data_IF_186262028662
#
_entry.id   IF_186262028662
#
_cell.length_a   1.000
_cell.length_b   1.000
_cell.length_c   1.000
_cell.angle_alpha   90.00
_cell.angle_beta   90.00
_cell.angle_gamma   90.00
#
_symmetry.space_group_name_H-M   'P 1'
#
loop_
_entity.id
_entity.type
_entity.pdbx_description
1 polymer ?
#
# COMPACT_ATOMS: atom_id res chain seq x y z
N UNK A 1 -12.52 -1.12 -39.02
CA UNK A 1 -12.32 -1.13 -37.29
C UNK A 1 -12.87 -0.06 -36.43
N UNK A 2 -12.23 1.38 -36.91
CA UNK A 2 -13.06 2.32 -35.92
C UNK A 2 -14.57 2.99 -35.92
N UNK A 3 -14.82 2.31 -37.15
CA UNK A 3 -16.08 2.95 -37.27
C UNK A 3 -17.33 2.00 -36.20
N UNK A 4 -16.58 0.77 -36.24
CA UNK A 4 -17.43 -0.11 -35.34
C UNK A 4 -16.95 0.07 -33.84
N UNK A 5 -15.89 0.87 -33.72
CA UNK A 5 -15.86 1.26 -32.12
C UNK A 5 -16.79 2.65 -31.79
N UNK A 6 -16.29 3.32 -32.93
CA UNK A 6 -17.07 4.64 -32.79
C UNK A 6 -19.31 4.16 -32.19
N UNK A 7 -19.33 3.60 -33.44
CA UNK A 7 -20.86 2.88 -33.29
C UNK A 7 -21.13 2.17 -32.08
N UNK A 8 -20.30 1.65 -31.48
CA UNK A 8 -20.59 0.84 -29.93
C UNK A 8 -20.49 1.88 -28.80
N UNK A 9 -19.51 3.06 -28.89
CA UNK A 9 -19.52 3.81 -28.07
C UNK A 9 -21.12 4.69 -28.32
N UNK A 10 -21.36 5.21 -29.03
CA UNK A 10 -22.61 5.77 -29.27
C UNK A 10 -23.73 5.58 -28.74
N UNK A 11 -23.99 3.60 -28.90
CA UNK A 11 -24.72 2.54 -28.06
C UNK A 11 -24.69 2.99 -26.83
N UNK A 12 -24.08 2.80 -26.35
CA UNK A 12 -23.35 3.17 -24.72
C UNK A 12 -24.03 4.66 -24.00
N UNK A 13 -23.35 5.23 -24.86
CA UNK A 13 -23.58 6.91 -24.33
C UNK A 13 -25.31 7.20 -24.83
N UNK A 14 -25.81 6.77 -25.57
CA UNK A 14 -27.20 6.38 -25.98
C UNK A 14 -27.79 5.63 -25.13
N UNK A 15 -27.40 4.86 -23.76
CA UNK A 15 -28.46 3.73 -23.31
C UNK A 15 -28.67 2.63 -23.76
N UNK A 16 -28.25 2.63 -25.33
CA UNK A 16 -28.46 1.35 -25.80
C UNK A 16 -27.69 0.02 -25.49
N UNK A 17 -26.83 0.07 -24.99
CA UNK A 17 -25.75 -1.32 -24.41
C UNK A 17 -25.06 -0.79 -23.21
N UNK A 18 -24.92 -1.45 -22.21
CA UNK A 18 -24.91 -1.46 -20.73
C UNK A 18 -23.16 -1.67 -20.97
N UNK A 19 -22.67 -1.42 -19.66
CA UNK A 19 -21.28 -1.39 -19.57
C UNK A 19 -20.31 -2.92 -19.97
N UNK A 20 -21.32 -3.79 -19.24
CA UNK A 20 -21.12 -5.03 -19.61
C UNK A 20 -20.87 -5.31 -21.44
N UNK A 21 -21.59 -5.22 -21.71
CA UNK A 21 -22.38 -5.42 -23.03
C UNK A 21 -21.28 -4.79 -24.12
N UNK A 22 -20.93 -3.19 -23.63
CA UNK A 22 -19.84 -2.81 -24.40
C UNK A 22 -18.27 -3.31 -24.15
N UNK A 23 -18.16 -3.67 -23.11
CA UNK A 23 -16.87 -4.70 -22.87
C UNK A 23 -16.72 -5.60 -23.30
N UNK A 24 -17.58 -6.44 -23.27
CA UNK A 24 -17.87 -7.97 -23.95
C UNK A 24 -17.68 -7.51 -25.52
N UNK A 25 -18.63 -6.68 -26.15
CA UNK A 25 -18.43 -6.13 -27.51
C UNK A 25 -16.65 -6.05 -28.10
N UNK A 26 -16.44 -4.93 -27.63
CA UNK A 26 -14.97 -4.61 -27.46
C UNK A 26 -14.07 -5.84 -27.07
N UNK A 27 -14.20 -6.66 -26.30
CA UNK A 27 -13.32 -7.82 -26.12
C UNK A 27 -13.35 -8.70 -27.54
N UNK A 28 -15.05 -9.27 -28.02
CA UNK A 28 -15.09 -10.17 -29.03
C UNK A 28 -14.18 -8.90 -30.42
N UNK A 29 -14.29 -8.50 -30.64
CA UNK A 29 -13.78 -7.31 -31.69
C UNK A 29 -12.33 -7.11 -31.58
N UNK A 30 -11.49 -6.88 -30.63
CA UNK A 30 -9.95 -7.36 -30.17
C UNK A 30 -9.93 -8.76 -30.32
N UNK A 31 -10.61 -10.35 -30.69
CA UNK A 31 -10.63 -11.49 -30.64
C UNK A 31 -10.55 -11.84 -31.98
N UNK A 32 -11.58 -11.09 -32.70
CA UNK A 32 -11.60 -11.57 -34.13
C UNK A 32 -10.67 -10.67 -35.04
N UNK A 33 -10.07 -10.11 -34.72
CA UNK A 33 -8.95 -8.78 -35.30
C UNK A 33 -7.77 -9.50 -35.30
N UNK A 34 -7.42 -10.24 -34.54
CA UNK A 34 -6.00 -10.80 -34.48
C UNK A 34 -5.28 -12.43 -34.52
N UNK A 35 -4.85 -12.32 -35.59
CA UNK A 35 -4.16 -13.97 -36.12
C UNK A 35 -3.53 -15.13 -34.58
N UNK A 36 -3.98 -16.17 -34.85
CA UNK A 36 -3.70 -17.27 -34.00
C UNK A 36 -2.41 -17.80 -33.02
N UNK A 37 -1.45 -16.24 -33.78
CA UNK A 37 -0.22 -16.53 -33.11
C UNK A 37 0.11 -15.14 -32.13
N UNK A 38 -0.81 -14.42 -31.97
CA UNK A 38 -0.67 -13.26 -31.24
C UNK A 38 -1.19 -13.71 -30.05
N UNK A 39 -0.77 -14.28 -29.19
CA UNK A 39 -0.08 -14.96 -27.62
C UNK A 39 -1.00 -13.83 -26.87
N UNK A 40 -2.77 -14.08 -26.57
CA UNK A 40 -2.51 -12.65 -25.33
C UNK A 40 -1.44 -12.59 -24.17
N UNK A 41 -1.05 -11.30 -24.22
CA UNK A 41 -0.03 -11.00 -22.91
C UNK A 41 -0.58 -11.79 -21.89
N UNK A 42 -0.30 -12.73 -21.50
CA UNK A 42 -0.94 -13.48 -19.77
C UNK A 42 -0.64 -12.54 -18.79
N UNK A 43 -1.65 -12.40 -18.85
CA UNK A 43 -1.90 -11.37 -17.34
C UNK A 43 -0.77 -12.21 -16.32
N UNK A 44 -0.21 -11.68 -16.43
CA UNK A 44 0.89 -11.90 -15.38
C UNK A 44 0.32 -11.95 -13.97
N UNK A 45 0.42 -13.66 -13.47
CA UNK A 45 -0.27 -13.58 -12.59
C UNK A 45 0.34 -12.89 -11.43
N UNK A 46 -0.05 -11.94 -10.83
CA UNK A 46 0.54 -11.60 -9.89
C UNK A 46 1.12 -12.21 -8.94
N UNK A 47 2.06 -12.97 -8.67
CA UNK A 47 2.77 -14.17 -7.57
C UNK A 47 2.68 -12.80 -6.14
N UNK A 48 2.00 -13.74 -5.12
CA UNK A 48 2.03 -12.99 -3.96
C UNK A 48 3.52 -12.66 -3.50
N UNK A 49 4.04 -11.74 -3.10
CA UNK A 49 5.58 -11.44 -2.26
C UNK A 49 5.10 -11.79 -1.17
N UNK A 50 3.88 -11.23 -0.32
CA UNK A 50 4.33 -11.77 1.04
C UNK A 50 2.48 -11.74 1.29
N UNK A 51 2.67 -12.75 2.74
CA UNK A 51 1.46 -12.45 2.87
C UNK A 51 1.15 -11.71 4.12
N UNK A 52 0.30 -10.52 3.68
CA UNK A 52 -0.36 -9.52 4.76
C UNK A 52 -1.37 -10.24 6.15
N UNK A 53 -0.94 -9.95 6.98
CA UNK A 53 -2.17 -10.26 8.20
C UNK A 53 -2.53 -9.15 9.05
N UNK A 54 -1.87 -7.93 9.06
CA UNK A 54 -2.53 -7.34 10.34
C UNK A 54 -2.06 -5.62 10.01
N UNK A 55 -2.70 -5.07 10.14
CA UNK A 55 -2.60 -3.40 10.09
C UNK A 55 -1.99 -3.57 11.62
N UNK A 56 -0.15 -3.04 11.24
CA UNK A 56 0.46 -3.03 12.00
C UNK A 56 0.22 -1.70 13.07
N UNK A 57 0.74 -0.70 12.13
CA UNK A 57 0.63 1.15 12.51
C UNK A 57 -0.44 1.79 11.10
N UNK A 58 -0.08 2.78 12.26
CA UNK A 58 -0.35 3.92 10.99
C UNK A 58 -0.01 5.14 11.79
N UNK A 59 1.65 5.72 11.30
CA UNK A 59 2.12 6.95 11.64
C UNK A 59 1.66 8.15 10.74
N UNK A 60 0.91 9.29 11.93
CA UNK A 60 0.65 10.35 11.73
C UNK A 60 2.73 11.07 11.37
N UNK A 61 2.61 12.43 10.97
CA UNK A 61 3.19 13.63 10.59
C UNK A 61 2.91 15.05 11.74
N UNK A 62 3.04 15.23 12.83
CA UNK A 62 3.29 15.74 13.66
C UNK A 62 3.80 17.05 13.91
N UNK A 63 2.93 18.39 14.31
CA UNK A 63 4.31 19.32 14.27
C UNK A 63 5.22 19.48 15.81
N UNK A 64 4.84 18.70 16.58
CA UNK A 64 4.82 18.19 17.90
C UNK A 64 4.44 16.94 18.58
N UNK A 65 5.24 16.57 18.83
CA UNK A 65 5.40 14.73 18.97
C UNK A 65 4.63 14.84 20.45
N UNK A 66 5.52 15.62 22.00
CA UNK A 66 4.71 15.03 22.81
C UNK A 66 3.47 16.09 23.11
N UNK A 67 3.13 16.74 22.69
CA UNK A 67 1.38 17.79 22.72
C UNK A 67 0.79 16.34 21.84
N UNK A 68 0.77 16.04 20.58
CA UNK A 68 -0.09 15.21 19.74
C UNK A 68 -0.17 14.18 21.13
N UNK A 69 0.72 13.64 21.66
CA UNK A 69 0.71 12.35 22.50
C UNK A 69 -0.13 12.24 23.41
N UNK A 70 0.13 13.49 23.76
CA UNK A 70 -1.29 13.76 25.55
C UNK A 70 -2.42 14.07 24.68
N UNK A 71 -2.30 14.55 23.93
CA UNK A 71 -3.84 14.70 22.99
C UNK A 71 -4.10 13.61 22.95
N UNK A 72 -3.96 12.77 22.26
CA UNK A 72 -4.74 11.30 21.72
C UNK A 72 -4.80 10.44 23.36
N UNK A 73 -3.50 10.46 24.57
CA UNK A 73 -3.66 9.79 26.00
C UNK A 73 -5.03 9.99 26.50
N UNK A 74 -4.96 11.79 26.63
CA UNK A 74 -5.96 12.35 27.78
C UNK A 74 -7.19 12.08 26.72
N UNK A 75 -7.23 12.10 25.11
CA UNK A 75 -9.14 11.99 24.48
C UNK A 75 -9.28 10.91 24.40
N UNK A 76 -8.39 9.46 24.60
CA UNK A 76 -8.58 8.02 23.96
C UNK A 76 -8.27 7.34 24.88
N UNK A 77 -7.66 7.52 26.32
CA UNK A 77 -6.71 7.06 27.12
C UNK A 77 -5.58 6.03 26.37
N UNK A 78 -4.96 6.37 24.85
CA UNK A 78 -3.69 6.08 24.94
C UNK A 78 -2.96 5.61 25.29
N UNK A 79 -2.18 4.49 25.55
CA UNK A 79 -0.84 4.35 26.35
C UNK A 79 0.37 4.42 25.36
N UNK A 80 1.39 4.97 25.81
CA UNK A 80 2.74 4.87 25.14
C UNK A 80 2.95 3.21 25.31
N UNK A 81 3.50 2.70 24.43
CA UNK A 81 4.17 1.71 23.91
C UNK A 81 5.51 1.24 23.57
N UNK A 82 5.83 2.03 22.86
CA UNK A 82 7.23 2.24 22.78
C UNK A 82 7.53 3.89 21.98
N UNK A 83 9.39 4.03 22.42
CA UNK A 83 10.17 5.25 21.72
C UNK A 83 10.90 5.30 21.13
N UNK A 84 11.14 5.32 19.81
CA UNK A 84 12.11 5.04 19.23
C UNK A 84 13.25 5.98 19.40
N UNK A 85 14.34 5.89 18.87
CA UNK A 85 15.41 6.76 19.32
C UNK A 85 15.58 8.04 17.81
N UNK A 86 14.22 7.99 16.72
CA UNK A 86 14.47 9.39 16.06
C UNK A 86 13.37 10.16 16.90
N UNK A 87 12.67 10.29 17.84
CA UNK A 87 12.10 10.57 18.91
C UNK A 87 10.66 10.76 18.99
N UNK A 88 10.26 9.63 18.03
CA UNK A 88 8.71 8.95 17.51
C UNK A 88 8.55 8.92 19.39
N UNK A 89 6.88 9.04 18.79
CA UNK A 89 6.47 8.12 19.99
C UNK A 89 4.95 7.12 19.46
N UNK A 90 5.15 6.12 20.10
CA UNK A 90 4.09 5.10 19.14
C UNK A 90 3.16 5.00 20.68
N UNK A 91 2.05 5.11 20.39
CA UNK A 91 1.17 4.92 21.57
C UNK A 91 -0.18 3.63 20.99
N UNK A 92 -0.74 2.38 21.53
CA UNK A 92 -0.88 1.16 21.55
C UNK A 92 -2.79 1.31 21.80
N UNK A 93 -2.84 0.29 20.23
CA UNK A 93 -4.40 0.19 19.80
C UNK A 93 -4.63 -0.89 19.61
N UNK A 94 -4.67 -2.00 20.72
CA UNK A 94 -4.53 -3.16 20.98
C UNK A 94 -3.02 -3.79 20.06
N UNK A 95 -3.33 -4.58 19.43
CA UNK A 95 -2.54 -5.57 18.85
C UNK A 95 -1.66 -4.09 17.77
N UNK A 96 -2.65 -3.47 17.36
CA UNK A 96 -1.42 -2.14 16.60
C UNK A 96 -1.29 -0.61 17.47
N UNK A 97 -0.66 -0.14 16.38
CA UNK A 97 -0.06 1.02 17.41
C UNK A 97 -0.13 2.80 15.98
N UNK A 98 -0.48 3.98 17.01
CA UNK A 98 -0.71 5.22 15.98
C UNK A 98 0.81 5.98 16.55
N UNK A 99 1.39 6.06 15.66
CA UNK A 99 2.86 6.41 15.01
C UNK A 99 2.56 8.15 15.05
N UNK A 100 3.30 8.89 16.45
CA UNK A 100 3.78 10.20 16.50
C UNK A 100 4.78 10.43 15.41
N UNK A 101 5.38 11.25 14.51
CA UNK A 101 6.43 11.71 14.35
C UNK A 101 6.57 13.32 13.94
N UNK A 102 7.58 13.46 14.00
CA UNK A 102 8.14 14.80 13.50
C UNK A 102 8.26 15.05 11.98
N UNK A 103 7.96 14.93 10.85
CA UNK A 103 7.55 14.77 10.04
C UNK A 103 7.78 15.87 8.80
N UNK A 104 7.84 16.15 7.92
CA UNK A 104 7.39 16.97 6.74
C UNK A 104 5.86 16.80 6.55
N UNK A 105 5.47 17.83 6.10
CA UNK A 105 3.56 18.06 6.15
C UNK A 105 2.81 17.45 7.65
N UNK A 106 3.25 18.26 8.58
CA UNK A 106 2.13 18.03 9.48
C UNK A 106 0.93 18.27 9.33
N UNK A 107 -0.34 17.09 10.26
CA UNK A 107 -1.49 17.06 9.85
C UNK A 107 -1.77 15.84 8.96
N UNK A 108 -0.94 15.26 8.14
CA UNK A 108 -1.43 13.97 7.11
C UNK A 108 -0.84 12.53 7.98
N UNK A 109 -1.26 11.45 7.74
CA UNK A 109 -0.97 10.53 7.80
C UNK A 109 0.25 9.92 6.53
N UNK A 110 1.55 10.12 6.69
CA UNK A 110 2.86 9.94 6.27
C UNK A 110 2.85 8.31 5.90
N UNK A 111 2.33 7.10 6.45
CA UNK A 111 2.31 5.97 5.97
C UNK A 111 1.45 5.01 7.19
N UNK A 112 1.43 3.88 6.27
CA UNK A 112 0.24 2.61 6.85
C UNK A 112 1.49 1.77 6.95
N UNK A 113 1.31 0.60 7.67
CA UNK A 113 2.36 -0.32 7.86
C UNK A 113 1.09 -1.85 7.90
N UNK A 114 2.08 -2.17 6.94
CA UNK A 114 1.45 -3.68 7.31
C UNK A 114 2.51 -5.15 7.93
N UNK A 115 1.62 -5.38 8.97
CA UNK A 115 2.73 -7.27 9.59
C UNK A 115 2.24 -8.05 8.49
N UNK A 116 3.53 -8.49 8.18
CA UNK A 116 3.40 -9.86 7.36
C UNK A 116 3.93 -11.04 7.90
N UNK A 117 3.40 -12.18 7.89
CA UNK A 117 4.13 -13.63 8.25
C UNK A 117 5.29 -14.31 7.41
N UNK A 118 5.93 -14.31 8.42
CA UNK A 118 7.39 -14.89 7.49
C UNK A 118 8.36 -13.55 6.93
N UNK A 119 8.31 -12.53 7.27
CA UNK A 119 8.50 -11.28 7.32
C UNK A 119 9.83 -11.25 6.87
N UNK A 120 10.69 -11.20 5.50
CA UNK A 120 12.10 -11.19 5.22
C UNK A 120 12.01 -10.36 3.60
N UNK A 121 12.35 -9.18 4.90
CA UNK A 121 12.68 -7.58 3.99
C UNK A 121 13.43 -7.80 2.29
N UNK A 122 14.92 -8.59 2.46
CA UNK A 122 15.61 -8.51 1.41
C UNK A 122 14.93 -9.71 0.49
N UNK A 123 13.85 -10.70 0.18
CA UNK A 123 13.07 -11.83 -0.47
C UNK A 123 11.94 -10.52 -0.98
N UNK A 124 11.48 -9.73 -0.18
CA UNK A 124 10.16 -9.28 -0.38
C UNK A 124 10.93 -7.82 -1.48
N UNK A 125 11.41 -7.22 -1.20
CA UNK A 125 12.48 -6.24 -1.78
C UNK A 125 12.42 -6.70 -3.43
N UNK A 126 13.19 -8.10 -3.58
CA UNK A 126 13.42 -8.80 -4.88
C UNK A 126 12.25 -9.21 -5.59
N UNK A 127 11.66 -10.06 -4.70
CA UNK A 127 10.16 -10.26 -5.80
C UNK A 127 9.40 -8.57 -5.73
N UNK A 128 9.42 -7.32 -5.05
CA UNK A 128 8.71 -6.38 -5.72
C UNK A 128 9.30 -5.68 -7.03
N UNK A 129 10.65 -5.98 -7.02
CA UNK A 129 11.42 -5.06 -8.18
C UNK A 129 11.28 -6.00 -9.53
N UNK A 130 11.13 -7.26 -9.36
CA UNK A 130 10.47 -8.18 -10.31
C UNK A 130 9.13 -8.19 -10.69
N UNK A 131 8.71 -7.41 -10.25
CA UNK A 131 7.09 -6.94 -10.47
C UNK A 131 7.45 -5.40 -11.02
N UNK A 132 8.44 -4.63 -11.18
CA UNK A 132 8.60 -2.91 -11.45
C UNK A 132 8.04 -2.73 -10.20
N UNK A 133 7.95 -2.68 -8.80
CA UNK A 133 7.52 -1.74 -7.89
C UNK A 133 9.05 -1.70 -7.21
N UNK A 134 9.48 -0.35 -6.63
CA UNK A 134 10.44 -0.12 -6.29
C UNK A 134 10.09 -0.20 -4.84
N UNK A 135 11.28 -0.30 -3.84
CA UNK A 135 10.99 -0.54 -2.85
C UNK A 135 12.89 -0.41 -1.95
N UNK A 136 12.09 0.33 -0.77
CA UNK A 136 13.49 0.82 0.24
C UNK A 136 13.58 -0.22 1.51
N UNK A 137 14.71 -0.52 1.75
CA UNK A 137 14.57 -1.05 2.83
C UNK A 137 15.47 0.14 4.22
N UNK A 138 14.64 0.17 5.64
CA UNK A 138 15.33 0.98 6.14
C UNK A 138 15.58 0.26 7.24
N UNK A 139 17.27 0.30 7.30
CA UNK A 139 18.45 -0.71 8.45
C UNK A 139 18.66 0.42 9.46
N UNK A 140 17.84 1.67 9.56
CA UNK A 140 18.36 2.46 10.85
C UNK A 140 17.77 1.63 12.28
N UNK A 141 18.55 1.61 12.82
CA UNK A 141 18.79 1.17 14.46
C UNK A 141 17.56 2.12 15.27
N UNK A 142 17.71 3.62 14.97
CA UNK A 142 16.74 4.43 15.66
C UNK A 142 15.35 4.57 15.19
N UNK A 143 15.46 4.11 13.92
CA UNK A 143 13.78 4.35 13.63
C UNK A 143 12.63 2.84 14.02
N UNK A 144 13.07 2.33 15.02
CA UNK A 144 12.34 1.11 15.78
C UNK A 144 12.82 0.41 16.85
N UNK A 145 12.36 0.35 17.90
CA UNK A 145 12.69 -0.54 19.24
C UNK A 145 12.79 -2.05 19.05
N UNK A 146 12.07 -2.39 18.43
CA UNK A 146 12.03 -3.91 17.57
C UNK A 146 11.33 -4.53 16.45
N UNK A 147 11.43 -6.09 15.98
CA UNK A 147 10.81 -6.38 14.89
C UNK A 147 11.43 -6.26 13.37
N UNK A 148 12.90 -5.65 13.54
CA UNK A 148 13.58 -5.86 13.19
C UNK A 148 13.34 -4.92 11.57
N UNK A 149 14.60 -4.81 10.26
CA UNK A 149 14.33 -3.66 9.37
C UNK A 149 13.31 -3.15 8.71
N UNK A 150 12.86 -2.25 8.21
CA UNK A 150 11.50 -1.98 7.59
C UNK A 150 11.63 -2.03 6.29
N UNK A 151 10.65 -2.44 5.22
CA UNK A 151 10.16 -2.08 3.61
C UNK A 151 9.40 -1.42 3.73
N UNK A 152 9.28 -0.16 2.81
CA UNK A 152 9.00 1.03 2.13
C UNK A 152 8.73 0.81 0.69
N UNK A 153 7.61 0.66 0.04
CA UNK A 153 7.43 0.69 -1.17
C UNK A 153 6.14 1.66 -1.70
N UNK A 154 5.92 2.45 -2.57
CA UNK A 154 4.46 2.89 -3.00
C UNK A 154 3.58 2.26 -3.54
N UNK A 155 2.27 2.32 -3.51
CA UNK A 155 1.24 1.80 -4.50
C UNK A 155 1.17 2.65 -5.60
N UNK A 156 -0.01 1.90 -6.37
CA UNK A 156 0.03 2.86 -7.92
C UNK A 156 -0.94 3.95 -7.72
N UNK A 157 -1.11 4.38 -6.47
CA UNK A 157 -1.43 6.22 -6.16
C UNK A 157 -0.62 7.09 -5.46
N UNK A 158 0.89 6.10 -5.15
CA UNK A 158 1.52 6.65 -4.51
C UNK A 158 1.47 6.98 -3.10
N UNK A 159 0.82 6.31 -2.48
CA UNK A 159 0.43 6.38 -1.06
C UNK A 159 1.88 5.30 -0.56
N UNK A 160 2.04 6.18 0.54
CA UNK A 160 3.51 5.35 1.42
C UNK A 160 3.04 3.80 1.92
N UNK A 161 3.55 2.61 1.93
CA UNK A 161 3.18 1.28 2.35
C UNK A 161 4.38 1.17 2.82
N UNK A 162 4.49 0.97 4.13
CA UNK A 162 5.40 -0.09 4.73
C UNK A 162 5.09 -1.65 4.90
N UNK A 163 5.93 -2.10 5.34
CA UNK A 163 6.06 -3.58 5.24
C UNK A 163 6.83 -3.56 6.69
N UNK A 164 6.72 -4.73 7.62
CA UNK A 164 7.48 -5.14 8.97
C UNK A 164 6.96 -6.82 9.18
N UNK A 165 7.35 -7.18 10.51
CA UNK A 165 7.20 -8.32 11.03
C UNK A 165 5.87 -7.98 11.54
N UNK A 166 5.22 -9.41 12.01
CA UNK A 166 3.81 -9.09 12.93
C UNK A 166 4.48 -8.76 14.58
N UNK A 167 4.03 -7.99 15.43
CA UNK A 167 4.67 -7.42 16.53
C UNK A 167 5.56 -6.59 16.43
N UNK A 168 5.89 -5.92 14.84
CA UNK A 168 6.80 -4.86 14.91
C UNK A 168 6.62 -3.84 15.73
N UNK A 169 7.59 -3.25 16.78
CA UNK A 169 7.59 -1.82 17.66
C UNK A 169 8.63 -0.70 16.84
N UNK A 170 8.06 0.49 16.19
CA UNK A 170 8.28 1.57 16.02
C UNK A 170 9.25 2.41 16.98
#
# INVERSE_FOLDING_TARGET
>A
MVPLIESLVDAFETRHLSRRELVASLAALVAAGVPASAQTPAVQQISKVAQGATINHISLAVTDVERSAQFYSKLLGLKEVSRPGNGGINLGLGTSFLGLYKLANPGTVNHCCIGVDGYDPVRIAASLKEMGVQARIDTNPANRTSGGDQLFFRDPDNTNVQLSANGFQG
#
